data_IF_347191659239
#
_entry.id   IF_347191659239
#
_cell.length_a   1.000
_cell.length_b   1.000
_cell.length_c   1.000
_cell.angle_alpha   90.00
_cell.angle_beta   90.00
_cell.angle_gamma   90.00
#
_symmetry.space_group_name_H-M   'P 1'
#
loop_
_entity.id
_entity.type
_entity.pdbx_description
1 polymer ?
#
# COMPACT_ATOMS: atom_id res chain seq x y z
N UNK A 1 -64.75 -26.01 67.33
CA UNK A 1 -64.94 -25.80 68.60
C UNK A 1 -63.22 -24.91 68.40
N UNK A 2 -62.93 -23.58 68.06
CA UNK A 2 -62.31 -22.84 69.36
C UNK A 2 -61.25 -22.33 69.51
N UNK A 3 -60.57 -21.49 68.24
CA UNK A 3 -59.80 -20.81 69.70
C UNK A 3 -58.89 -19.72 68.48
N UNK A 4 -59.66 -18.61 68.40
CA UNK A 4 -58.93 -17.55 67.32
C UNK A 4 -57.52 -16.58 68.28
N UNK A 5 -56.42 -16.91 67.84
CA UNK A 5 -55.38 -15.78 68.13
C UNK A 5 -55.19 -14.70 67.52
N UNK A 6 -55.26 -13.32 67.99
CA UNK A 6 -54.92 -12.21 67.57
C UNK A 6 -53.26 -12.32 67.87
N UNK A 7 -52.80 -11.98 66.58
CA UNK A 7 -51.24 -11.42 66.53
C UNK A 7 -51.23 -9.86 66.34
N UNK A 8 -50.96 -9.28 67.06
CA UNK A 8 -50.17 -7.91 66.39
C UNK A 8 -48.77 -7.49 66.12
N UNK A 9 -49.57 -7.30 64.78
CA UNK A 9 -48.74 -6.15 64.07
C UNK A 9 -47.76 -4.97 64.57
N UNK A 10 -46.18 -4.95 64.93
CA UNK A 10 -45.75 -3.91 64.51
C UNK A 10 -45.25 -3.03 63.48
N UNK A 11 -45.85 -2.02 63.92
CA UNK A 11 -45.72 -0.72 62.87
C UNK A 11 -43.73 -0.29 62.61
N UNK A 12 -43.27 -0.99 62.11
CA UNK A 12 -41.74 -0.10 61.50
C UNK A 12 -41.62 1.06 60.75
N UNK A 13 -41.70 1.70 61.32
CA UNK A 13 -40.82 3.25 60.46
C UNK A 13 -39.83 2.90 60.01
N UNK A 14 -40.12 3.01 58.72
CA UNK A 14 -38.96 3.32 57.55
C UNK A 14 -38.26 4.43 57.52
N UNK A 15 -37.35 4.19 58.02
CA UNK A 15 -36.18 5.78 57.89
C UNK A 15 -35.70 5.81 56.24
N UNK A 16 -36.48 6.71 55.59
CA UNK A 16 -36.22 6.95 53.92
C UNK A 16 -34.04 7.44 54.13
N UNK A 17 -33.38 6.54 53.93
CA UNK A 17 -31.43 7.11 53.45
C UNK A 17 -32.48 7.64 52.47
N UNK A 18 -31.72 9.19 51.95
CA UNK A 18 -31.55 10.07 51.15
C UNK A 18 -29.77 9.55 50.16
N UNK A 19 -30.20 8.52 49.62
CA UNK A 19 -28.79 8.16 48.73
C UNK A 19 -28.74 9.54 48.06
N UNK A 20 -27.65 10.53 48.16
CA UNK A 20 -27.09 11.77 47.09
C UNK A 20 -26.43 10.65 46.19
N UNK A 21 -26.87 10.30 44.70
CA UNK A 21 -25.87 9.95 43.82
C UNK A 21 -25.26 11.26 43.36
N UNK A 22 -23.79 11.17 43.81
CA UNK A 22 -22.67 11.94 43.23
C UNK A 22 -22.87 11.58 41.74
N UNK A 23 -23.18 12.54 40.63
CA UNK A 23 -22.63 12.79 39.38
C UNK A 23 -20.57 12.52 39.51
N UNK A 24 -20.71 11.09 38.98
CA UNK A 24 -18.89 11.25 38.40
C UNK A 24 -19.21 12.34 37.07
N UNK A 25 -18.12 13.22 37.71
CA UNK A 25 -17.68 14.16 36.59
C UNK A 25 -16.64 12.73 35.67
N UNK A 26 -17.12 12.41 34.34
CA UNK A 26 -16.31 11.91 33.53
C UNK A 26 -14.80 13.37 33.55
N UNK A 27 -13.53 12.27 33.64
CA UNK A 27 -12.16 13.51 33.59
C UNK A 27 -12.65 13.40 31.81
N UNK A 28 -12.21 15.00 31.57
CA UNK A 28 -12.08 15.54 30.33
C UNK A 28 -11.08 14.59 29.32
N UNK A 29 -11.28 13.91 28.25
CA UNK A 29 -10.45 13.55 27.65
C UNK A 29 -9.05 14.23 27.46
N UNK A 30 -8.13 13.73 26.90
CA UNK A 30 -6.93 14.10 27.04
C UNK A 30 -7.19 15.11 25.67
N UNK A 31 -6.94 16.13 25.45
CA UNK A 31 -6.51 16.87 24.53
C UNK A 31 -5.24 16.55 24.08
N UNK A 32 -5.59 15.55 22.73
CA UNK A 32 -3.94 15.66 22.00
C UNK A 32 -3.49 17.00 21.62
N UNK A 33 -2.40 17.40 22.18
CA UNK A 33 -2.16 18.80 21.53
C UNK A 33 -2.20 18.92 19.79
N UNK A 34 -2.52 19.25 19.21
CA UNK A 34 -2.39 19.34 17.95
C UNK A 34 -1.70 19.89 17.45
N UNK A 35 -0.14 18.57 17.94
CA UNK A 35 0.57 19.32 16.80
C UNK A 35 0.50 19.86 15.44
N UNK A 36 0.48 21.00 15.49
CA UNK A 36 0.89 21.54 14.06
C UNK A 36 2.30 21.06 13.26
N UNK A 37 2.57 20.36 13.07
CA UNK A 37 3.93 19.32 12.56
C UNK A 37 3.62 20.35 11.12
N UNK A 38 4.60 21.37 11.18
CA UNK A 38 5.21 22.12 10.01
C UNK A 38 5.40 20.81 9.21
N UNK A 39 4.77 20.50 8.57
CA UNK A 39 4.68 19.64 7.05
C UNK A 39 6.26 20.19 6.35
N UNK A 40 7.56 19.76 6.72
CA UNK A 40 8.17 20.49 6.39
C UNK A 40 8.45 19.93 4.73
N UNK A 41 8.07 20.65 3.57
CA UNK A 41 7.92 21.00 2.35
C UNK A 41 9.02 20.16 2.17
N UNK A 42 9.06 18.75 1.65
CA UNK A 42 9.68 18.09 1.05
C UNK A 42 10.80 18.76 0.30
N UNK A 43 12.27 18.49 0.68
CA UNK A 43 13.16 19.21 -0.53
C UNK A 43 13.04 19.04 -2.05
N UNK A 44 12.99 20.12 -2.58
CA UNK A 44 12.77 19.80 -3.91
C UNK A 44 13.64 18.64 -4.46
N UNK A 45 12.97 18.03 -5.46
CA UNK A 45 13.94 16.76 -5.91
C UNK A 45 14.64 17.62 -6.73
N UNK A 46 16.37 16.79 -6.62
CA UNK A 46 17.50 17.40 -7.51
C UNK A 46 17.18 17.73 -8.82
N UNK A 47 17.90 18.74 -9.32
CA UNK A 47 17.76 19.30 -10.85
C UNK A 47 19.37 18.81 -11.49
N UNK A 48 19.56 18.68 -12.70
CA UNK A 48 20.63 18.09 -13.11
C UNK A 48 20.49 16.75 -14.70
N UNK A 49 21.93 16.94 -14.81
CA UNK A 49 21.79 15.51 -15.67
C UNK A 49 21.88 14.48 -15.24
N UNK A 50 21.15 13.46 -15.72
CA UNK A 50 21.86 12.07 -15.31
C UNK A 50 22.76 11.52 -15.29
N UNK A 51 23.24 10.83 -14.12
CA UNK A 51 24.30 10.24 -14.00
C UNK A 51 24.26 8.43 -14.60
N UNK A 52 25.39 7.49 -15.05
CA UNK A 52 25.99 6.98 -15.73
C UNK A 52 26.48 5.81 -14.90
N UNK A 53 26.42 4.55 -15.02
CA UNK A 53 26.71 3.80 -14.70
C UNK A 53 28.17 3.60 -15.51
N UNK A 54 29.50 2.83 -15.11
CA UNK A 54 30.65 2.60 -15.60
C UNK A 54 30.13 1.39 -16.65
N UNK A 55 29.20 0.92 -17.05
CA UNK A 55 29.23 0.47 -18.01
C UNK A 55 28.28 1.28 -18.92
N UNK A 56 28.21 2.43 -18.82
CA UNK A 56 27.16 3.37 -19.93
C UNK A 56 25.51 3.52 -19.56
N UNK A 57 25.13 2.48 -19.01
CA UNK A 57 23.59 2.39 -18.50
C UNK A 57 23.29 3.66 -17.12
N UNK A 58 22.04 4.31 -17.52
CA UNK A 58 21.98 5.52 -16.60
C UNK A 58 21.71 4.44 -14.69
N UNK A 59 22.07 5.44 -14.24
CA UNK A 59 22.05 5.47 -12.63
C UNK A 59 20.85 5.68 -12.45
N UNK A 60 20.09 4.56 -12.14
CA UNK A 60 18.58 4.70 -11.49
C UNK A 60 19.17 4.40 -9.73
N UNK A 61 19.91 4.38 -9.61
CA UNK A 61 20.39 4.02 -7.88
C UNK A 61 19.60 4.90 -6.99
N UNK A 62 19.62 4.68 -5.88
CA UNK A 62 19.19 5.58 -4.51
C UNK A 62 18.09 5.68 -4.45
N UNK A 63 17.56 6.71 -3.27
CA UNK A 63 16.01 6.37 -2.08
C UNK A 63 15.16 7.07 -3.02
N UNK A 64 14.33 6.62 -3.33
CA UNK A 64 13.02 7.34 -3.98
C UNK A 64 11.51 6.84 -3.27
N UNK A 65 10.90 8.06 -3.54
CA UNK A 65 9.15 8.03 -3.12
C UNK A 65 8.72 8.15 -4.68
N UNK A 66 7.21 7.61 -4.51
CA UNK A 66 6.17 7.55 -5.46
C UNK A 66 6.50 6.64 -6.71
N UNK A 67 6.05 6.87 -7.81
CA UNK A 67 6.28 5.82 -8.79
C UNK A 67 5.67 4.83 -8.96
N UNK A 68 4.08 4.32 -8.19
CA UNK A 68 3.37 3.59 -8.80
C UNK A 68 1.51 3.94 -8.28
N UNK A 69 1.08 3.50 -7.76
CA UNK A 69 -0.34 3.54 -7.38
C UNK A 69 -0.35 3.58 -5.79
N UNK A 70 -0.61 4.29 -5.31
CA UNK A 70 -1.17 4.51 -3.89
C UNK A 70 -2.94 4.52 -3.42
N UNK A 71 -3.15 5.24 -3.25
CA UNK A 71 -4.24 5.79 -3.25
C UNK A 71 -5.42 5.07 -4.48
N UNK A 72 -5.43 5.13 -5.73
CA UNK A 72 -6.19 4.92 -7.09
C UNK A 72 -4.74 4.74 -7.73
N UNK A 73 -5.21 3.61 -8.81
CA UNK A 73 -4.79 3.66 -9.80
C UNK A 73 -5.12 4.34 -11.05
N UNK A 74 -6.50 4.73 -10.88
CA UNK A 74 -6.90 5.65 -12.27
C UNK A 74 -6.34 7.32 -12.70
N UNK A 75 -5.44 7.59 -11.23
CA UNK A 75 -4.65 8.87 -11.25
C UNK A 75 -3.58 8.42 -12.36
N UNK A 76 -3.07 7.26 -12.23
CA UNK A 76 -1.79 7.44 -13.48
C UNK A 76 -2.49 6.97 -15.03
N UNK A 77 -3.80 6.88 -14.98
CA UNK A 77 -4.40 7.07 -16.67
C UNK A 77 -4.35 8.08 -16.99
N UNK A 78 -4.00 8.31 -18.73
CA UNK A 78 -4.11 9.37 -19.49
C UNK A 78 -5.02 9.67 -19.93
N UNK A 79 -5.11 11.41 -19.76
CA UNK A 79 -6.75 11.93 -19.55
C UNK A 79 -7.60 11.47 -20.36
N UNK A 80 -8.68 10.86 -19.79
CA UNK A 80 -10.11 10.81 -21.05
C UNK A 80 -9.75 9.42 -20.99
N UNK A 81 -8.64 8.70 -20.30
CA UNK A 81 -8.83 6.86 -20.37
C UNK A 81 -9.53 6.77 -18.84
N UNK A 82 -10.42 5.35 -19.14
CA UNK A 82 -10.65 5.06 -18.08
C UNK A 82 -10.19 3.47 -17.56
N UNK A 83 -10.39 3.01 -16.65
CA UNK A 83 -10.20 1.60 -15.99
C UNK A 83 -10.75 0.74 -16.72
N UNK A 84 -10.92 -0.10 -17.79
CA UNK A 84 -11.30 -0.96 -18.41
C UNK A 84 -11.34 -2.58 -17.93
N UNK A 85 -12.35 -2.42 -16.35
CA UNK A 85 -12.15 -3.53 -15.98
C UNK A 85 -13.56 -3.96 -16.37
N UNK A 86 -13.60 -5.38 -15.99
CA UNK A 86 -15.20 -6.11 -16.45
C UNK A 86 -16.18 -6.05 -15.41
N UNK A 87 -17.30 -6.06 -15.33
CA UNK A 87 -18.18 -5.83 -14.54
C UNK A 87 -18.33 -6.53 -13.41
N UNK A 88 -17.90 -8.02 -13.64
CA UNK A 88 -17.85 -8.97 -12.39
C UNK A 88 -16.95 -8.63 -11.42
N UNK A 89 -15.32 -7.86 -11.77
CA UNK A 89 -14.58 -7.88 -10.91
C UNK A 89 -15.02 -6.16 -10.51
N UNK A 90 -15.50 -5.48 -10.80
CA UNK A 90 -15.95 -4.32 -10.40
C UNK A 90 -16.76 -3.96 -9.02
N UNK A 91 -17.80 -5.62 -9.43
CA UNK A 91 -18.48 -5.27 -7.90
C UNK A 91 -17.82 -6.38 -6.88
N UNK A 92 -16.86 -7.45 -7.43
CA UNK A 92 -15.20 -7.55 -6.70
C UNK A 92 -14.99 -6.06 -5.67
N UNK A 93 -14.51 -5.55 -6.41
CA UNK A 93 -13.48 -4.36 -6.47
C UNK A 93 -14.92 -2.98 -4.74
N UNK A 94 -15.80 -3.21 -5.51
CA UNK A 94 -16.81 -2.30 -4.57
C UNK A 94 -17.21 -2.80 -3.57
N UNK A 95 -17.03 -4.36 -3.11
CA UNK A 95 -17.59 -5.25 -2.01
C UNK A 95 -16.20 -5.34 -1.06
N UNK A 96 -15.26 -4.78 -1.41
CA UNK A 96 -13.43 -4.70 -0.18
C UNK A 96 -13.91 -3.96 0.43
N UNK A 97 -13.09 -4.11 1.72
CA UNK A 97 -12.85 -3.67 2.89
C UNK A 97 -11.76 -3.23 3.28
N UNK A 98 -11.61 -1.75 3.54
CA UNK A 98 -10.08 -1.47 4.20
C UNK A 98 -9.19 -2.82 4.92
N UNK A 99 -10.23 -2.89 5.97
CA UNK A 99 -9.24 -4.14 6.82
C UNK A 99 -8.96 -5.44 6.00
N UNK A 100 -9.38 -5.82 4.92
CA UNK A 100 -9.16 -6.50 3.86
C UNK A 100 -8.18 -6.41 2.73
N UNK A 101 -7.43 -5.70 2.61
CA UNK A 101 -5.99 -4.86 1.82
C UNK A 101 -5.17 -6.14 2.63
N UNK A 102 -4.17 -6.33 1.92
CA UNK A 102 -3.24 -7.19 2.39
C UNK A 102 -2.05 -6.69 3.19
N UNK A 103 -1.84 -5.40 2.51
CA UNK A 103 -1.00 -4.27 3.12
C UNK A 103 -1.33 -3.73 4.46
N UNK A 104 -2.69 -4.05 4.82
CA UNK A 104 -2.95 -3.21 6.15
C UNK A 104 -2.53 -4.77 7.25
N UNK A 105 -2.57 -5.94 6.71
CA UNK A 105 -2.89 -7.19 6.92
C UNK A 105 -0.74 -7.60 7.19
N UNK A 106 0.24 -6.66 7.01
CA UNK A 106 1.66 -7.02 7.02
C UNK A 106 1.79 -7.66 5.48
N UNK A 107 1.62 -7.80 4.36
CA UNK A 107 1.50 -8.63 3.38
C UNK A 107 2.06 -7.60 1.85
N UNK A 108 3.04 -8.72 1.07
CA UNK A 108 4.00 -7.67 0.45
C UNK A 108 2.49 -6.94 -0.47
N UNK A 109 2.97 -5.10 -1.05
CA UNK A 109 2.36 -4.41 -1.99
C UNK A 109 1.83 -5.05 -3.38
N UNK A 110 2.62 -5.64 -3.80
CA UNK A 110 2.85 -6.24 -5.17
C UNK A 110 3.29 -5.74 -6.26
N UNK A 111 2.59 -5.45 -7.32
CA UNK A 111 3.19 -4.54 -8.56
C UNK A 111 2.05 -4.00 -9.66
N UNK A 112 1.84 -2.89 -9.80
CA UNK A 112 2.23 -1.54 -9.37
C UNK A 112 2.51 -0.90 -8.51
N UNK A 113 1.67 -1.63 -7.04
CA UNK A 113 1.46 -0.51 -5.96
C UNK A 113 3.07 -0.45 -5.54
N UNK A 114 2.72 1.21 -4.67
CA UNK A 114 3.66 1.51 -3.91
C UNK A 114 2.82 1.83 -2.40
N UNK A 115 3.19 1.70 -1.71
CA UNK A 115 3.41 2.29 -0.44
C UNK A 115 3.26 4.01 -0.22
N UNK A 116 3.54 4.54 1.18
CA UNK A 116 3.59 5.85 1.04
C UNK A 116 5.17 5.75 1.43
N UNK A 117 5.59 4.87 1.64
CA UNK A 117 7.46 4.94 2.25
C UNK A 117 8.11 5.02 0.99
N UNK A 118 9.72 5.13 1.60
CA UNK A 118 10.55 5.26 0.86
C UNK A 118 10.78 3.82 0.20
N UNK A 119 11.33 4.30 -1.11
CA UNK A 119 12.07 2.66 -1.84
C UNK A 119 13.05 2.73 -2.44
N UNK A 120 14.37 1.81 -2.14
CA UNK A 120 15.42 1.81 -2.57
C UNK A 120 15.98 1.38 -4.33
N UNK A 121 16.82 1.64 -5.19
CA UNK A 121 16.93 0.97 -6.46
C UNK A 121 18.78 0.75 -6.13
N UNK A 122 18.69 -0.70 -6.27
CA UNK A 122 20.49 -1.15 -6.50
C UNK A 122 20.29 -2.16 -8.01
N UNK A 123 21.73 -1.29 -8.29
CA UNK A 123 22.10 -2.01 -9.41
C UNK A 123 23.24 -2.91 -9.47
N UNK A 124 23.41 -3.93 -10.04
CA UNK A 124 24.33 -4.45 -10.47
C UNK A 124 24.24 -5.12 -12.18
N UNK A 125 25.54 -5.66 -12.79
CA UNK A 125 25.28 -6.14 -13.91
C UNK A 125 24.49 -7.44 -14.52
N UNK A 126 24.11 -7.83 -13.41
CA UNK A 126 23.16 -9.07 -13.07
C UNK A 126 21.42 -8.96 -13.20
N UNK A 127 21.55 -8.01 -11.92
CA UNK A 127 20.71 -7.58 -11.46
C UNK A 127 20.29 -6.22 -10.98
N UNK A 128 18.72 -6.18 -10.95
CA UNK A 128 18.25 -4.39 -10.60
C UNK A 128 17.54 -4.92 -8.74
N UNK A 129 17.71 -4.41 -8.03
CA UNK A 129 16.95 -4.67 -6.73
C UNK A 129 15.76 -3.57 -6.54
N UNK A 130 14.52 -3.74 -6.48
CA UNK A 130 13.85 -2.76 -5.30
C UNK A 130 14.27 -3.12 -4.06
N UNK A 131 14.39 -2.84 -3.35
CA UNK A 131 14.10 -2.81 -1.43
C UNK A 131 13.05 -1.56 -1.21
N UNK A 132 12.13 -2.34 -0.45
CA UNK A 132 10.70 -1.45 0.09
C UNK A 132 10.96 -1.31 1.40
N UNK A 133 10.86 -0.14 2.05
CA UNK A 133 11.00 0.12 3.23
C UNK A 133 9.77 -0.25 3.94
N UNK A 134 8.67 0.42 3.68
CA UNK A 134 7.24 0.01 4.15
C UNK A 134 6.79 -1.63 4.10
N UNK A 135 5.61 -1.89 4.88
CA UNK A 135 4.82 -2.57 5.43
C UNK A 135 5.82 -4.11 5.82
N UNK A 136 5.81 -4.94 4.84
CA UNK A 136 7.42 -6.13 5.23
C UNK A 136 8.85 -5.29 4.68
N UNK A 137 9.82 -5.64 5.00
CA UNK A 137 10.81 -5.56 4.39
C UNK A 137 11.15 -6.87 3.09
N UNK A 138 10.36 -6.03 2.09
CA UNK A 138 10.69 -6.90 1.18
C UNK A 138 11.48 -6.11 0.01
N UNK A 139 12.00 -7.38 -0.73
CA UNK A 139 12.15 -6.60 -2.41
C UNK A 139 11.91 -7.52 -3.43
N UNK A 140 12.18 -6.85 -4.53
CA UNK A 140 12.13 -7.06 -5.87
C UNK A 140 12.94 -7.55 -6.14
N UNK A 141 13.55 -8.10 -7.26
CA UNK A 141 14.47 -9.03 -7.74
C UNK A 141 14.27 -8.80 -9.35
N UNK A 142 15.03 -8.03 -10.44
CA UNK A 142 15.16 -7.98 -11.53
C UNK A 142 16.38 -8.89 -12.46
N UNK A 143 16.31 -9.73 -12.99
CA UNK A 143 17.09 -10.40 -13.75
C UNK A 143 17.54 -9.73 -14.92
N UNK A 144 18.78 -9.18 -15.03
CA UNK A 144 19.42 -8.21 -16.07
C UNK A 144 20.21 -9.12 -17.13
N UNK A 145 20.84 -10.29 -16.83
CA UNK A 145 21.34 -11.51 -17.52
C UNK A 145 20.85 -12.17 -19.02
N UNK A 146 19.66 -11.31 -19.09
CA UNK A 146 18.71 -11.88 -20.59
C UNK A 146 18.62 -13.33 -20.56
N UNK A 147 18.13 -13.84 -19.23
CA UNK A 147 17.16 -14.81 -19.24
C UNK A 147 15.67 -14.94 -19.65
N UNK A 148 14.89 -15.93 -20.32
CA UNK A 148 13.82 -16.18 -19.96
C UNK A 148 13.25 -16.68 -18.93
N UNK A 149 11.65 -16.13 -18.69
CA UNK A 149 10.82 -16.25 -17.73
C UNK A 149 10.39 -18.32 -17.75
N UNK A 150 10.66 -18.46 -16.60
CA UNK A 150 10.89 -20.06 -16.68
C UNK A 150 9.37 -20.68 -16.72
N UNK A 151 9.01 -21.55 -17.37
CA UNK A 151 7.64 -22.60 -17.74
C UNK A 151 6.79 -22.86 -16.65
N UNK A 152 7.45 -22.96 -15.14
CA UNK A 152 6.31 -24.34 -13.80
C UNK A 152 7.35 -22.92 -13.34
N UNK A 153 6.76 -21.72 -13.11
CA UNK A 153 6.80 -20.40 -11.89
C UNK A 153 5.08 -20.54 -11.01
N UNK A 154 5.78 -21.22 -10.33
CA UNK A 154 5.25 -20.50 -8.55
C UNK A 154 4.80 -19.05 -8.29
N UNK A 155 3.28 -19.01 -8.60
CA UNK A 155 3.10 -17.63 -8.54
C UNK A 155 3.34 -16.84 -6.82
N UNK A 156 3.91 -15.34 -6.94
CA UNK A 156 4.58 -15.08 -6.21
C UNK A 156 3.70 -13.29 -6.06
N UNK A 157 4.08 -12.67 -4.79
CA UNK A 157 3.73 -11.26 -4.41
C UNK A 157 4.64 -10.35 -5.34
N UNK A 158 5.51 -10.41 -5.79
CA UNK A 158 6.05 -9.44 -6.68
C UNK A 158 6.65 -10.22 -8.29
N UNK A 159 6.20 -11.60 -8.96
CA UNK A 159 6.76 -12.15 -9.99
C UNK A 159 7.62 -12.74 -10.10
N UNK A 160 8.02 -13.11 -11.38
CA UNK A 160 9.38 -13.10 -12.09
C UNK A 160 9.59 -11.93 -13.09
N UNK A 161 10.82 -11.08 -12.29
CA UNK A 161 10.79 -9.90 -13.73
C UNK A 161 12.17 -10.13 -14.29
N UNK A 162 12.04 -9.82 -15.72
CA UNK A 162 13.38 -9.82 -16.37
C UNK A 162 13.74 -8.24 -16.92
N UNK A 163 14.46 -8.03 -16.55
CA UNK A 163 15.02 -6.34 -17.09
C UNK A 163 15.63 -6.65 -18.92
N UNK A 164 15.91 -5.77 -19.34
CA UNK A 164 16.26 -5.49 -20.37
C UNK A 164 16.75 -3.53 -20.17
N UNK A 165 17.34 -3.27 -20.97
CA UNK A 165 17.78 -1.65 -21.37
C UNK A 165 17.14 -0.78 -22.37
N UNK A 166 16.27 -0.14 -23.04
CA UNK A 166 16.20 0.36 -24.21
C UNK A 166 16.36 1.24 -24.45
N UNK A 167 17.72 1.80 -24.81
CA UNK A 167 18.59 2.89 -24.63
C UNK A 167 18.63 3.85 -23.11
N UNK A 168 18.05 4.65 -22.73
CA UNK A 168 18.19 5.12 -21.51
C UNK A 168 16.81 4.85 -21.02
N UNK A 169 16.04 3.76 -20.90
CA UNK A 169 14.87 3.30 -20.67
C UNK A 169 15.17 1.79 -20.32
N UNK A 170 14.67 1.03 -18.40
CA UNK A 170 15.01 -0.11 -18.11
C UNK A 170 13.74 -0.50 -18.54
N UNK A 171 13.29 -1.27 -18.89
CA UNK A 171 12.41 -2.34 -19.78
C UNK A 171 11.90 -3.26 -18.87
N UNK A 172 11.41 -3.24 -17.77
CA UNK A 172 10.81 -4.68 -16.94
C UNK A 172 9.67 -5.77 -17.45
N UNK A 173 9.98 -6.53 -18.02
CA UNK A 173 9.08 -8.01 -18.27
C UNK A 173 8.86 -8.83 -16.78
N UNK A 174 7.41 -8.81 -16.85
CA UNK A 174 6.94 -9.63 -15.39
C UNK A 174 5.75 -10.18 -15.17
N UNK A 175 5.60 -11.98 -14.95
CA UNK A 175 4.65 -12.57 -15.70
C UNK A 175 4.71 -13.57 -13.99
N UNK A 176 3.91 -14.19 -13.39
CA UNK A 176 4.13 -15.37 -12.28
C UNK A 176 3.47 -14.76 -11.09
N UNK A 177 2.57 -13.74 -11.10
CA UNK A 177 1.75 -12.98 -10.06
C UNK A 177 0.89 -14.06 -9.32
N UNK A 178 0.89 -14.28 -7.68
CA UNK A 178 -0.55 -14.48 -7.19
C UNK A 178 -1.40 -13.46 -6.96
N UNK A 179 -2.74 -13.81 -6.74
CA UNK A 179 -3.82 -12.78 -6.78
C UNK A 179 -4.19 -12.02 -5.70
N UNK A 180 -3.27 -12.48 -4.49
CA UNK A 180 -3.60 -11.90 -2.91
C UNK A 180 -3.28 -10.65 -3.09
N UNK A 181 -2.62 -9.91 -3.87
CA UNK A 181 -2.23 -8.49 -3.59
C UNK A 181 -3.37 -7.36 -4.40
N UNK A 182 -3.66 -5.84 -3.57
CA UNK A 182 -4.17 -4.88 -4.30
C UNK A 182 -3.58 -4.07 -5.45
N UNK A 183 -4.26 -3.57 -6.26
CA UNK A 183 -2.87 -2.48 -7.24
C UNK A 183 -3.40 -1.31 -6.50
N UNK A 184 -4.05 -0.64 -5.27
CA UNK A 184 -3.99 0.29 -4.80
C UNK A 184 -4.92 0.08 -3.50
N UNK A 185 -5.39 1.36 -2.89
CA UNK A 185 -5.72 1.12 -1.32
C UNK A 185 -7.48 1.43 -2.08
N UNK A 186 -8.16 1.27 -2.62
CA UNK A 186 -9.32 1.16 -3.15
C UNK A 186 -9.67 0.12 -3.53
N UNK A 187 -8.57 -1.06 -3.67
CA UNK A 187 -9.13 -2.29 -3.90
C UNK A 187 -9.28 -3.20 -5.09
N UNK A 188 -8.21 -2.25 -6.04
CA UNK A 188 -8.28 -2.72 -7.46
C UNK A 188 -7.74 -3.71 -7.94
N UNK A 189 -8.54 -4.96 -8.38
CA UNK A 189 -8.13 -6.03 -8.72
C UNK A 189 -7.19 -6.64 -9.45
N UNK A 190 -6.77 -7.89 -9.72
CA UNK A 190 -6.06 -8.59 -10.50
C UNK A 190 -6.25 -9.82 -10.52
N UNK A 191 -5.78 -10.63 -11.29
CA UNK A 191 -5.67 -12.18 -11.54
C UNK A 191 -4.30 -12.93 -11.54
N UNK A 192 -4.05 -14.53 -11.71
CA UNK A 192 -2.88 -14.75 -11.78
C UNK A 192 -2.72 -14.57 -13.12
N UNK A 193 -3.34 -14.03 -14.08
CA UNK A 193 -3.13 -14.01 -15.44
C UNK A 193 -2.20 -12.60 -15.71
N UNK A 194 -2.44 -12.37 -14.34
CA UNK A 194 -1.56 -10.52 -14.77
C UNK A 194 -0.11 -10.88 -15.32
N UNK A 195 0.23 -9.78 -16.38
CA UNK A 195 1.64 -9.58 -17.24
C UNK A 195 1.73 -8.06 -17.17
N UNK A 196 3.13 -7.52 -16.06
CA UNK A 196 3.23 -6.51 -16.23
C UNK A 196 4.38 -5.90 -16.90
N UNK A 197 4.42 -4.90 -17.86
CA UNK A 197 5.68 -4.31 -18.56
C UNK A 197 5.64 -2.72 -18.17
N UNK A 198 6.88 -2.67 -17.20
CA UNK A 198 6.94 -1.71 -16.93
C UNK A 198 8.38 -0.68 -17.38
N UNK A 199 8.01 0.52 -17.57
CA UNK A 199 9.53 1.17 -18.34
C UNK A 199 10.23 2.30 -17.30
N UNK A 200 11.14 1.90 -17.06
CA UNK A 200 11.90 3.19 -16.00
C UNK A 200 12.75 4.04 -16.81
N UNK A 201 11.83 5.23 -16.44
CA UNK A 201 12.71 6.28 -16.98
C UNK A 201 13.54 7.42 -16.40
N UNK A 202 14.78 7.61 -16.12
CA UNK A 202 15.02 9.25 -15.15
C UNK A 202 15.55 9.80 -15.75
N UNK A 203 14.19 10.72 -16.17
CA UNK A 203 14.60 12.19 -16.57
C UNK A 203 15.03 13.35 -16.58
N UNK A 204 15.57 13.41 -15.12
CA UNK A 204 16.14 14.12 -14.63
C UNK A 204 17.12 13.49 -13.49
N UNK A 205 17.82 14.25 -12.82
CA UNK A 205 18.64 13.32 -11.74
C UNK A 205 17.66 13.66 -10.68
N UNK A 206 16.90 14.00 -10.28
CA UNK A 206 15.51 13.82 -9.02
C UNK A 206 13.99 13.14 -9.63
N UNK A 207 14.11 13.18 -11.03
CA UNK A 207 12.90 12.18 -11.37
C UNK A 207 13.15 11.32 -12.63
N UNK A 208 12.11 10.00 -11.79
CA UNK A 208 11.97 8.91 -12.70
C UNK A 208 10.34 8.93 -12.93
N UNK A 209 10.26 8.90 -14.20
CA UNK A 209 9.01 8.36 -14.79
C UNK A 209 9.04 6.93 -14.84
N UNK A 210 7.83 6.07 -14.21
CA UNK A 210 7.44 4.53 -14.34
C UNK A 210 6.15 4.42 -15.30
N UNK A 211 6.41 4.07 -16.37
CA UNK A 211 5.44 3.89 -16.94
C UNK A 211 4.81 1.97 -17.09
N UNK A 212 3.70 1.83 -16.32
CA UNK A 212 3.15 0.36 -16.47
C UNK A 212 2.57 -0.14 -17.54
N UNK A 213 2.43 -1.01 -18.24
CA UNK A 213 1.41 -1.74 -18.90
C UNK A 213 0.86 -2.50 -18.25
N UNK A 214 -0.41 -2.78 -18.05
CA UNK A 214 -1.05 -3.79 -17.01
C UNK A 214 -1.97 -4.49 -18.16
N UNK A 215 -1.71 -5.97 -18.42
CA UNK A 215 -2.09 -6.70 -19.56
C UNK A 215 -2.93 -7.96 -18.22
N UNK A 216 -3.96 -8.04 -18.10
CA UNK A 216 -4.41 -8.90 -16.94
C UNK A 216 -6.02 -9.60 -17.67
N UNK A 217 -6.35 -10.47 -18.68
CA UNK A 217 -7.57 -10.57 -19.52
C UNK A 217 -8.50 -11.13 -18.42
N UNK A 218 -8.13 -11.81 -17.14
CA UNK A 218 -8.86 -11.86 -16.55
C UNK A 218 -9.61 -10.96 -15.63
N UNK A 219 -9.31 -10.00 -15.35
CA UNK A 219 -10.29 -8.89 -14.99
C UNK A 219 -10.23 -7.96 -15.65
N UNK A 220 -9.85 -7.79 -16.61
CA UNK A 220 -9.85 -6.49 -17.38
C UNK A 220 -10.44 -6.73 -18.95
N UNK A 221 -10.80 -5.97 -19.86
CA UNK A 221 -11.41 -6.31 -21.26
C UNK A 221 -9.75 -5.65 -22.13
N UNK A 222 -9.31 -5.42 -22.11
CA UNK A 222 -7.99 -4.52 -22.76
C UNK A 222 -7.07 -4.15 -21.73
N UNK A 223 -5.58 -4.56 -22.48
CA UNK A 223 -4.51 -3.82 -21.46
C UNK A 223 -4.98 -2.72 -21.75
N UNK A 224 -3.84 -1.80 -20.53
CA UNK A 224 -4.08 -0.36 -20.40
C UNK A 224 -2.75 0.11 -19.73
N UNK A 225 -2.57 1.44 -19.93
CA UNK A 225 -1.23 2.02 -18.94
C UNK A 225 -1.55 3.05 -18.05
N UNK A 226 -0.49 3.09 -16.96
CA UNK A 226 -0.50 4.22 -16.26
C UNK A 226 0.95 4.24 -15.76
N UNK A 227 1.15 5.93 -16.05
CA UNK A 227 2.51 6.58 -15.32
C UNK A 227 2.04 7.14 -14.39
N UNK A 228 3.19 7.09 -13.35
CA UNK A 228 3.48 7.36 -12.06
C UNK A 228 4.93 8.33 -12.21
N UNK A 229 5.57 9.38 -11.23
CA UNK A 229 6.37 9.81 -11.04
C UNK A 229 7.10 9.67 -9.84
N UNK A 230 8.08 8.60 -9.43
CA UNK A 230 8.91 8.82 -8.23
C UNK A 230 9.81 10.34 -8.12
N UNK A 231 10.28 10.43 -7.34
CA UNK A 231 11.07 11.78 -6.80
C UNK A 231 12.68 11.32 -5.73
N UNK A 232 13.60 11.26 -5.79
CA UNK A 232 14.64 11.20 -5.58
C UNK A 232 14.81 11.95 -4.44
N UNK A 233 15.06 11.18 -2.91
CA UNK A 233 15.45 11.91 -1.59
C UNK A 233 17.01 11.36 -1.24
N UNK A 234 17.60 12.93 -1.92
CA UNK A 234 19.05 12.57 -1.70
C UNK A 234 19.26 12.33 -0.04
N UNK A 235 20.37 11.71 0.71
CA UNK A 235 21.01 11.80 1.37
C UNK A 235 19.72 11.08 2.64
N UNK A 236 18.86 10.60 1.92
CA UNK A 236 18.01 9.29 3.03
C UNK A 236 18.20 7.86 2.52
N UNK A 237 18.17 7.19 3.88
CA UNK A 237 18.14 5.96 4.33
C UNK A 237 16.76 5.61 4.31
N UNK A 238 16.78 4.29 3.96
CA UNK A 238 15.74 3.43 4.28
C UNK A 238 15.53 2.90 5.79
N UNK A 239 15.06 3.37 6.12
CA UNK A 239 14.32 3.06 7.79
C UNK A 239 14.68 1.55 8.05
N UNK A 240 14.43 0.72 9.48
CA UNK A 240 13.75 -0.05 9.66
C UNK A 240 11.87 -0.16 10.32
N UNK A 241 11.18 -0.90 9.55
CA UNK A 241 9.73 -0.42 9.95
C UNK A 241 9.11 -1.89 9.51
N UNK A 242 8.58 -2.44 10.92
CA UNK A 242 8.40 -3.43 11.58
C UNK A 242 6.79 -3.37 11.84
N UNK A 243 6.00 -3.46 10.07
CA UNK A 243 4.46 -3.13 9.96
C UNK A 243 3.37 -4.24 11.19
N UNK A 244 3.70 -5.20 11.58
CA UNK A 244 3.32 -5.87 12.97
C UNK A 244 3.45 -5.24 14.45
N UNK A 245 4.74 -4.60 14.30
CA UNK A 245 5.13 -3.73 15.64
C UNK A 245 3.48 -2.51 16.05
N UNK A 246 2.76 -3.29 16.85
CA UNK A 246 1.58 -2.49 17.54
C UNK A 246 0.07 -2.19 16.35
N UNK A 247 0.49 -3.26 15.52
CA UNK A 247 -0.54 -3.40 14.40
C UNK A 247 -2.01 -4.19 15.27
N UNK A 248 -2.28 -3.45 16.18
CA UNK A 248 -3.40 -4.07 17.00
C UNK A 248 -4.76 -3.28 16.47
N UNK A 249 -4.32 -2.68 15.45
CA UNK A 249 -5.76 -1.84 14.93
C UNK A 249 -6.49 -2.41 13.65
N UNK A 250 -5.61 -2.99 13.17
CA UNK A 250 -6.45 -3.61 11.74
C UNK A 250 -7.62 -4.61 11.78
N UNK A 251 -7.97 -4.91 13.31
CA UNK A 251 -8.97 -5.75 13.15
C UNK A 251 -10.48 -4.45 13.52
N UNK A 252 -10.26 -2.89 13.53
CA UNK A 252 -10.65 -2.26 14.07
C UNK A 252 -11.20 -0.74 12.82
N UNK A 253 -10.19 -1.36 11.72
CA UNK A 253 -10.77 -0.60 10.49
C UNK A 253 -11.76 -1.23 9.63
N UNK A 254 -12.93 -0.48 9.60
CA UNK A 254 -14.26 -1.07 9.18
C UNK A 254 -14.51 0.05 8.17
N UNK A 255 -15.37 -0.48 7.16
CA UNK A 255 -15.83 0.48 6.01
C UNK A 255 -15.02 -0.18 4.98
N UNK A 256 -15.60 0.85 3.65
CA UNK A 256 -15.50 0.17 1.97
C UNK A 256 -14.18 0.46 2.01
N UNK A 257 -13.17 0.35 0.80
CA UNK A 257 -12.22 0.33 0.40
C UNK A 257 -12.15 2.24 -0.16
N UNK A 258 -11.38 2.71 0.70
CA UNK A 258 -11.19 4.23 0.03
C UNK A 258 -10.07 4.94 -0.01
N UNK A 259 -10.02 5.96 -0.76
CA UNK A 259 -9.22 7.01 -0.65
C UNK A 259 -9.16 7.76 0.64
N UNK A 260 -7.87 7.63 1.38
CA UNK A 260 -7.31 8.38 2.60
C UNK A 260 -6.80 10.22 1.89
#
# INVERSE_FOLDING_TARGET
>A
MNRSSLVALPLALAVGALVAVSAQQTPPAPTSPAGAGSQQRAPAAPTGPVKRLPNGHVDLSGVWQGGGPVGDIKMGLAKGETLPIKPEWQKIMDARQSKDDPEANCLPTGVPRRDPYPWRILQTDTHTFLLFEGNIHSYRQIFMDGRKHPSDLDPTWYGHSVGRWEGDTLVVDTVGFNDLFWFDFIGTPHTEQLHTVERYTRTTLGTLVIETTIDDPGAYTRPFKITFTARLRPGEELMEYICNENNGFVHHITGPAKEF
#
